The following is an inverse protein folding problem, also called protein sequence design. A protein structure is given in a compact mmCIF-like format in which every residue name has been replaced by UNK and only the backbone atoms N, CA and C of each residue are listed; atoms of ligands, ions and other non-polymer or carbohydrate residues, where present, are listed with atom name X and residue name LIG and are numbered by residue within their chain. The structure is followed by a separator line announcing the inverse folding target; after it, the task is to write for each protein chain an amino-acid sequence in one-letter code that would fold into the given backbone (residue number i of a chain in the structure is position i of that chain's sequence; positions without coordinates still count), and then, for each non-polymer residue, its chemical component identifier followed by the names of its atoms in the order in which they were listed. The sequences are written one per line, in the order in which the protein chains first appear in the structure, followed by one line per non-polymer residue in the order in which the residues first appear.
data_IF_922109037131
#
_entry.id   IF_922109037131
#
_cell.length_a   1.000
_cell.length_b   1.000
_cell.length_c   1.000
_cell.angle_alpha   90.00
_cell.angle_beta   90.00
_cell.angle_gamma   90.00
#
_symmetry.space_group_name_H-M   'P 1'
#
loop_
_entity.id
_entity.type
_entity.pdbx_description
1 polymer ?
#
# COMPACT_ATOMS: atom_id res chain seq x y z
N UNK A 1 12.66 6.93 22.28
CA UNK A 1 11.59 6.83 21.12
C UNK A 1 11.03 8.52 20.32
N UNK A 2 11.49 8.74 19.47
CA UNK A 2 10.39 9.71 18.84
C UNK A 2 9.12 9.46 18.47
N UNK A 3 8.21 10.42 18.85
CA UNK A 3 6.90 10.25 18.51
C UNK A 3 6.20 11.41 17.73
N UNK A 4 6.15 10.80 16.83
CA UNK A 4 5.55 11.16 15.44
C UNK A 4 4.10 10.96 15.31
N UNK A 5 3.03 12.65 15.29
CA UNK A 5 1.76 12.21 15.16
C UNK A 5 1.30 12.89 13.54
N UNK A 6 0.53 11.60 13.01
CA UNK A 6 -0.20 12.36 11.94
C UNK A 6 -1.70 13.07 12.50
N UNK A 7 -1.88 13.80 13.10
CA UNK A 7 -3.77 14.24 13.55
C UNK A 7 -3.92 15.29 12.44
N UNK A 8 -4.99 14.79 12.34
CA UNK A 8 -6.10 15.85 12.10
C UNK A 8 -6.58 16.35 13.26
N UNK A 9 -6.75 18.12 12.95
CA UNK A 9 -6.30 19.03 14.38
C UNK A 9 -7.08 18.68 15.79
N UNK A 10 -7.70 17.60 15.95
CA UNK A 10 -8.88 17.34 16.90
C UNK A 10 -8.47 15.74 17.63
N UNK A 11 -7.41 15.81 17.67
CA UNK A 11 -7.65 14.77 19.82
C UNK A 11 -5.89 15.03 19.94
N UNK A 12 -6.78 14.60 21.84
CA UNK A 12 -5.53 15.16 22.40
C UNK A 12 -5.23 13.66 23.43
N UNK A 13 -3.83 13.52 23.33
CA UNK A 13 -3.59 12.18 24.28
C UNK A 13 -3.46 12.30 25.59
N UNK A 14 -4.65 11.94 26.31
CA UNK A 14 -4.58 12.15 27.54
C UNK A 14 -3.19 11.08 28.17
N UNK A 15 -2.22 11.56 28.86
CA UNK A 15 -1.24 10.87 29.35
C UNK A 15 0.23 10.67 28.68
N UNK A 16 0.89 11.99 28.24
CA UNK A 16 2.20 11.20 28.16
C UNK A 16 3.15 12.48 28.76
N UNK A 17 3.62 12.52 29.96
CA UNK A 17 4.19 13.38 30.91
C UNK A 17 5.74 13.85 30.43
N UNK A 18 5.93 14.64 29.20
CA UNK A 18 7.59 15.80 30.26
C UNK A 18 8.48 15.21 29.31
N UNK A 19 8.98 15.45 27.88
CA UNK A 19 10.07 16.54 27.39
C UNK A 19 9.69 16.24 26.18
N UNK A 20 8.76 15.69 25.04
CA UNK A 20 8.20 15.69 23.88
C UNK A 20 6.97 16.83 23.96
N UNK A 21 6.98 16.79 24.82
CA UNK A 21 5.70 18.22 24.47
C UNK A 21 6.11 19.52 24.61
N UNK A 22 6.98 20.23 24.71
CA UNK A 22 7.42 21.71 24.55
C UNK A 22 8.01 21.50 23.71
N UNK A 23 8.48 20.36 22.47
CA UNK A 23 8.56 20.67 21.07
C UNK A 23 7.31 20.88 20.32
N UNK A 24 6.10 19.79 20.73
CA UNK A 24 4.92 20.20 20.08
C UNK A 24 4.17 21.29 19.82
N UNK A 25 4.39 21.93 21.25
CA UNK A 25 3.54 23.26 21.37
C UNK A 25 4.31 24.26 20.56
N UNK A 26 5.67 24.25 19.85
CA UNK A 26 6.01 25.23 18.92
C UNK A 26 6.27 24.87 17.34
N UNK A 27 6.04 23.40 17.25
CA UNK A 27 5.83 22.84 15.59
C UNK A 27 3.93 22.79 15.87
N UNK A 28 3.19 23.42 16.66
CA UNK A 28 1.94 23.39 16.30
C UNK A 28 1.55 24.67 15.06
N UNK A 29 2.24 25.29 14.91
CA UNK A 29 1.90 26.31 13.38
C UNK A 29 2.75 25.87 12.50
N UNK A 30 2.93 24.66 12.33
CA UNK A 30 3.84 23.81 10.96
C UNK A 30 2.76 22.71 10.79
N UNK A 31 3.06 22.33 9.17
CA UNK A 31 2.00 21.48 8.86
C UNK A 31 2.52 19.95 8.69
N UNK A 32 2.04 19.29 9.41
CA UNK A 32 3.17 17.95 10.03
C UNK A 32 3.14 16.99 8.85
N UNK A 33 2.60 17.13 7.36
CA UNK A 33 2.64 16.51 6.73
C UNK A 33 3.75 16.99 5.37
N UNK A 34 4.64 17.84 5.89
CA UNK A 34 5.50 18.34 4.82
C UNK A 34 6.86 17.42 5.72
N UNK A 35 7.62 17.34 4.91
CA UNK A 35 8.94 16.26 4.81
C UNK A 35 10.13 17.57 5.71
N UNK A 36 10.14 18.85 5.88
CA UNK A 36 10.77 19.41 6.13
C UNK A 36 10.38 19.32 7.16
N UNK A 37 9.27 19.36 8.30
CA UNK A 37 8.64 19.44 9.40
C UNK A 37 8.62 18.14 10.06
N UNK A 38 8.99 17.46 9.79
CA UNK A 38 9.65 15.79 10.30
C UNK A 38 10.96 15.89 10.51
N UNK A 39 11.78 16.32 9.66
CA UNK A 39 13.26 16.44 9.66
C UNK A 39 13.37 17.24 10.45
N UNK A 40 13.36 18.76 10.65
CA UNK A 40 13.34 19.60 12.23
C UNK A 40 13.08 18.51 13.32
N UNK A 41 11.56 18.15 13.28
CA UNK A 41 11.58 17.25 15.09
C UNK A 41 12.86 16.35 15.15
N UNK A 42 13.56 15.28 14.05
CA UNK A 42 13.85 14.10 14.12
C UNK A 42 15.64 15.09 14.14
N UNK A 43 16.06 15.98 13.78
CA UNK A 43 16.88 16.54 14.15
C UNK A 43 16.90 17.34 15.66
N UNK A 44 15.81 18.06 16.06
CA UNK A 44 15.76 18.41 17.42
C UNK A 44 16.25 17.79 18.35
N UNK A 45 15.09 16.11 18.42
CA UNK A 45 14.95 15.34 19.30
C UNK A 45 16.84 14.33 19.39
N UNK A 46 17.41 14.33 17.74
CA UNK A 46 18.77 13.96 18.42
C UNK A 46 19.71 14.55 19.20
N UNK A 47 19.48 15.75 18.65
CA UNK A 47 20.08 17.01 19.33
C UNK A 47 20.12 17.34 21.15
N UNK A 48 18.75 17.01 21.27
CA UNK A 48 18.13 17.27 22.71
C UNK A 48 18.91 15.89 23.50
N UNK A 49 18.51 14.71 22.70
CA UNK A 49 18.62 13.46 23.56
C UNK A 49 19.88 12.33 22.47
N UNK A 50 20.69 12.76 22.91
CA UNK A 50 22.38 11.51 22.34
C UNK A 50 21.96 10.79 22.80
N UNK A 51 21.97 9.80 22.07
CA UNK A 51 21.80 8.49 22.40
C UNK A 51 22.29 7.59 21.12
N UNK A 52 22.72 5.98 21.45
CA UNK A 52 23.09 5.00 20.26
C UNK A 52 22.19 4.60 19.64
N UNK A 53 20.89 4.36 19.76
CA UNK A 53 19.82 4.14 18.73
C UNK A 53 18.88 4.92 19.22
N UNK A 54 18.11 4.98 17.72
CA UNK A 54 16.86 6.29 17.63
C UNK A 54 15.71 5.29 16.96
N UNK A 55 14.54 5.23 17.49
CA UNK A 55 13.03 4.52 17.07
C UNK A 55 12.03 5.97 17.04
N UNK A 56 11.98 5.94 15.55
CA UNK A 56 10.66 6.51 14.96
C UNK A 56 9.58 5.69 15.20
N UNK A 57 8.60 6.54 15.76
CA UNK A 57 7.00 5.77 15.55
C UNK A 57 5.96 7.28 14.78
N UNK A 58 5.99 6.70 13.97
CA UNK A 58 4.55 7.42 12.76
C UNK A 58 3.64 6.86 13.67
N UNK A 59 2.85 7.44 13.99
CA UNK A 59 0.97 7.22 14.89
C UNK A 59 0.81 7.83 13.82
N UNK A 60 -0.72 7.18 13.30
CA UNK A 60 -1.35 7.89 12.70
C UNK A 60 -2.67 7.23 12.08
N UNK A 61 -2.95 6.93 10.76
CA UNK A 61 -3.86 6.73 10.06
C UNK A 61 -3.51 5.66 8.59
N UNK A 62 -3.30 4.77 8.90
CA UNK A 62 -3.25 3.61 7.68
C UNK A 62 -3.71 3.74 5.95
N UNK A 63 -3.74 3.22 5.27
CA UNK A 63 -4.34 3.23 3.78
C UNK A 63 -5.51 2.93 4.44
N UNK A 64 -6.33 2.28 5.12
CA UNK A 64 -7.57 2.38 5.04
C UNK A 64 -8.39 3.57 5.34
N UNK A 65 -8.05 4.79 6.16
CA UNK A 65 -8.86 5.80 6.16
C UNK A 65 -8.58 6.50 4.86
N UNK A 66 -8.08 6.17 3.93
CA UNK A 66 -8.46 6.30 2.50
C UNK A 66 -9.79 6.70 2.16
N UNK A 67 -10.07 5.46 2.89
CA UNK A 67 -11.40 5.55 2.70
C UNK A 67 -12.61 6.26 3.85
N UNK A 68 -12.08 7.45 4.34
CA UNK A 68 -12.91 7.81 5.08
C UNK A 68 -13.59 9.66 4.88
N UNK A 69 -14.91 9.87 4.48
CA UNK A 69 -15.66 10.67 3.95
C UNK A 69 -15.52 11.95 4.35
N UNK A 70 -14.76 12.45 4.82
CA UNK A 70 -14.38 13.81 5.82
C UNK A 70 -13.46 15.02 4.74
N UNK A 71 -14.47 14.75 2.85
CA UNK A 71 -13.88 15.74 1.95
C UNK A 71 -15.26 16.30 2.29
N UNK A 72 -15.74 16.78 3.16
CA UNK A 72 -16.76 18.02 3.26
C UNK A 72 -15.94 19.43 3.17
N UNK A 73 -15.98 19.90 1.75
CA UNK A 73 -16.10 21.37 1.61
C UNK A 73 -15.51 21.63 -0.23
N UNK A 74 -15.20 20.32 -0.66
CA UNK A 74 -14.43 20.17 -1.94
C UNK A 74 -15.33 19.97 -3.17
N UNK A 75 -16.56 19.45 -2.91
CA UNK A 75 -17.07 18.31 -4.48
C UNK A 75 -18.66 18.41 -4.01
N UNK A 76 -19.72 19.51 -3.53
CA UNK A 76 -20.89 20.15 -3.36
C UNK A 76 -21.45 20.51 -4.77
N UNK A 77 -20.48 20.88 -5.55
CA UNK A 77 -20.79 21.29 -7.19
C UNK A 77 -20.35 20.42 -8.06
N UNK A 78 -20.59 19.15 -7.97
CA UNK A 78 -20.53 18.24 -8.89
C UNK A 78 -21.66 16.97 -9.41
N UNK A 79 -22.70 17.22 -8.48
CA UNK A 79 -23.63 16.04 -8.19
C UNK A 79 -25.06 16.07 -9.16
N UNK A 80 -24.63 17.20 -10.12
CA UNK A 80 -26.52 17.39 -11.02
C UNK A 80 -26.41 16.13 -12.00
N UNK A 81 -25.56 16.02 -12.88
CA UNK A 81 -25.83 15.54 -14.41
C UNK A 81 -25.93 14.23 -14.71
N UNK A 82 -24.57 13.44 -14.51
CA UNK A 82 -24.32 11.85 -14.71
C UNK A 82 -25.08 10.72 -14.25
N UNK A 83 -26.51 10.76 -14.34
CA UNK A 83 -27.24 9.17 -14.36
C UNK A 83 -27.85 9.37 -15.89
N UNK A 84 -27.29 8.69 -16.88
CA UNK A 84 -27.85 8.09 -17.92
C UNK A 84 -26.98 7.71 -18.47
N UNK A 85 -26.68 6.66 -19.64
CA UNK A 85 -25.58 6.15 -20.59
C UNK A 85 -24.50 5.28 -20.22
N UNK A 86 -24.78 4.30 -19.68
CA UNK A 86 -23.55 3.06 -19.12
C UNK A 86 -24.10 1.93 -19.88
N UNK A 87 -25.57 1.50 -20.10
CA UNK A 87 -25.76 0.21 -20.32
C UNK A 87 -26.56 -0.68 -21.67
N UNK A 88 -27.22 0.19 -22.33
CA UNK A 88 -27.83 0.11 -23.40
C UNK A 88 -27.48 -0.57 -24.91
N UNK A 89 -26.57 -0.14 -25.31
CA UNK A 89 -25.42 -0.44 -26.68
C UNK A 89 -25.10 -1.91 -26.77
N UNK A 90 -24.58 -2.91 -26.09
CA UNK A 90 -24.42 -4.03 -25.89
C UNK A 90 -24.96 -5.24 -26.51
N UNK A 91 -26.05 -5.32 -26.73
CA UNK A 91 -27.05 -6.16 -27.33
C UNK A 91 -27.51 -5.70 -28.63
N UNK A 92 -26.52 -6.29 -30.09
CA UNK A 92 -26.62 -6.38 -31.05
C UNK A 92 -25.55 -6.83 -31.67
N UNK A 93 -25.34 -8.15 -31.92
CA UNK A 93 -24.10 -8.90 -33.11
C UNK A 93 -22.94 -9.41 -32.31
N UNK A 94 -22.98 -10.59 -31.81
CA UNK A 94 -21.66 -11.42 -31.66
C UNK A 94 -20.98 -11.83 -32.65
N UNK A 95 -19.47 -12.64 -32.31
CA UNK A 95 -18.70 -12.78 -33.14
C UNK A 95 -17.69 -12.48 -34.53
N UNK A 96 -16.98 -11.17 -34.31
CA UNK A 96 -15.93 -11.81 -35.04
C UNK A 96 -14.72 -10.44 -34.71
N UNK A 97 -13.89 -10.94 -34.66
CA UNK A 97 -11.99 -9.87 -34.63
C UNK A 97 -12.36 -8.46 -33.43
N UNK A 98 -11.12 -8.73 -31.98
CA UNK A 98 -11.17 -8.07 -30.96
C UNK A 98 -9.84 -6.70 -31.11
N UNK A 99 -10.13 -6.58 -32.54
CA UNK A 99 -9.01 -5.49 -33.08
C UNK A 99 -9.53 -4.54 -34.06
N UNK A 100 -10.92 -4.66 -34.72
CA UNK A 100 -11.63 -3.55 -35.01
C UNK A 100 -12.90 -1.95 -34.21
N UNK A 101 -13.34 -2.95 -32.55
CA UNK A 101 -13.68 -2.32 -31.47
C UNK A 101 -12.64 -1.42 -31.76
N UNK A 102 -11.96 -1.33 -31.12
CA UNK A 102 -10.83 -0.24 -30.37
C UNK A 102 -10.52 0.85 -31.96
N UNK A 103 -10.65 0.31 -32.59
CA UNK A 103 -11.00 1.26 -33.90
C UNK A 103 -12.32 1.44 -34.56
N UNK A 104 -13.09 1.68 -34.10
CA UNK A 104 -14.44 1.91 -33.78
C UNK A 104 -14.63 3.19 -32.77
N UNK A 105 -14.38 2.96 -31.25
CA UNK A 105 -13.81 3.44 -30.26
C UNK A 105 -13.31 5.08 -30.83
N UNK A 106 -11.74 4.50 -31.56
CA UNK A 106 -11.02 5.54 -32.02
C UNK A 106 -11.47 6.90 -32.78
N UNK A 107 -13.11 6.65 -33.15
CA UNK A 107 -13.42 7.67 -34.10
C UNK A 107 -14.63 8.51 -33.50
N UNK A 108 -15.29 8.37 -32.70
CA UNK A 108 -16.16 8.77 -31.98
C UNK A 108 -15.77 9.08 -29.82
N UNK A 109 -14.94 8.62 -29.52
CA UNK A 109 -14.58 8.80 -28.00
C UNK A 109 -13.56 9.97 -27.88
N UNK A 110 -12.64 9.90 -28.99
CA UNK A 110 -11.28 10.09 -29.03
C UNK A 110 -10.91 11.84 -29.48
N UNK A 111 -12.39 12.77 -29.63
CA UNK A 111 -11.68 14.24 -30.42
C UNK A 111 -12.41 15.17 -29.83
N UNK A 112 -13.64 14.68 -29.03
CA UNK A 112 -14.41 16.02 -28.45
C UNK A 112 -14.03 15.95 -26.64
N UNK A 113 -14.41 14.54 -26.29
CA UNK A 113 -13.99 14.58 -24.54
C UNK A 113 -12.56 15.28 -24.42
N UNK A 114 -11.45 14.57 -24.93
CA UNK A 114 -9.96 15.08 -24.43
C UNK A 114 -9.98 16.47 -24.76
N UNK A 115 -10.94 17.09 -25.81
CA UNK A 115 -11.35 18.56 -25.95
C UNK A 115 -11.39 19.39 -25.30
N UNK A 116 -12.88 18.63 -24.26
CA UNK A 116 -13.84 19.31 -23.69
C UNK A 116 -12.95 18.98 -21.86
N UNK A 117 -12.59 18.13 -21.69
CA UNK A 117 -11.68 18.08 -20.46
C UNK A 117 -10.40 19.35 -20.20
N UNK A 118 -9.79 19.18 -21.37
CA UNK A 118 -8.71 19.76 -21.09
C UNK A 118 -8.61 21.91 -21.21
N UNK A 119 -9.97 22.21 -21.43
CA UNK A 119 -10.29 23.27 -21.13
C UNK A 119 -11.23 23.92 -19.78
N UNK A 120 -11.82 22.61 -19.16
CA UNK A 120 -12.20 22.61 -17.85
C UNK A 120 -11.68 22.72 -16.59
N UNK A 121 -10.79 21.82 -16.84
CA UNK A 121 -9.31 21.84 -15.28
C UNK A 121 -8.42 23.17 -15.58
N UNK A 122 -8.67 24.15 -15.44
CA UNK A 122 -8.79 25.31 -14.93
C UNK A 122 -7.52 25.05 -13.88
N UNK A 123 -6.17 24.94 -13.97
CA UNK A 123 -5.47 25.12 -12.99
C UNK A 123 -5.91 25.84 -11.62
N UNK A 124 -6.94 25.69 -10.74
CA UNK A 124 -7.02 26.13 -9.33
C UNK A 124 -6.43 25.76 -8.18
N UNK A 125 -5.34 26.57 -7.30
CA UNK A 125 -4.09 26.34 -6.65
C UNK A 125 -4.62 24.87 -5.79
N UNK A 126 -3.84 24.01 -5.56
CA UNK A 126 -3.30 22.80 -4.34
C UNK A 126 -4.47 21.95 -3.80
N UNK A 127 -5.38 20.79 -4.28
CA UNK A 127 -5.92 19.86 -2.97
C UNK A 127 -4.19 19.71 -2.41
N UNK A 128 -4.15 20.25 -0.83
CA UNK A 128 -3.25 20.44 -0.11
C UNK A 128 -3.10 19.21 0.41
N UNK A 129 -2.34 17.71 0.06
CA UNK A 129 -2.18 16.43 0.52
C UNK A 129 -2.37 17.03 1.88
N UNK A 130 -3.23 15.77 2.72
CA UNK A 130 -2.89 16.34 4.47
C UNK A 130 -2.29 14.83 4.87
N UNK A 131 -1.59 14.39 3.85
CA UNK A 131 -1.21 12.98 4.47
C UNK A 131 0.61 12.95 4.11
N UNK A 132 1.58 12.54 5.11
CA UNK A 132 3.00 12.17 4.71
C UNK A 132 2.86 11.23 3.60
N UNK A 133 3.19 11.18 2.41
CA UNK A 133 3.30 10.33 1.23
C UNK A 133 4.75 9.40 1.65
N UNK A 134 4.90 8.61 1.35
CA UNK A 134 6.35 7.65 1.72
C UNK A 134 7.28 8.03 0.79
N UNK A 135 7.27 8.61 -0.15
CA UNK A 135 8.11 9.76 -1.58
C UNK A 135 8.48 10.65 -0.03
N UNK A 136 7.50 11.59 0.72
CA UNK A 136 7.83 12.66 1.05
C UNK A 136 8.55 12.23 2.72
N UNK A 137 7.95 11.19 3.17
CA UNK A 137 8.63 10.38 4.55
C UNK A 137 10.39 10.22 3.83
N UNK A 138 10.36 9.39 3.02
CA UNK A 138 12.26 9.10 2.75
C UNK A 138 12.07 10.59 2.88
N UNK A 139 12.16 11.69 2.06
CA UNK A 139 13.22 13.04 1.49
C UNK A 139 13.54 13.26 3.23
N UNK A 140 12.55 12.97 4.20
CA UNK A 140 12.61 13.73 5.62
C UNK A 140 13.20 13.14 6.47
N UNK A 141 13.70 11.53 6.45
CA UNK A 141 14.46 11.00 6.63
C UNK A 141 15.79 11.07 6.28
N UNK A 142 15.99 11.12 4.86
CA UNK A 142 17.15 11.81 4.21
C UNK A 142 18.01 12.64 4.48
N UNK A 143 17.29 13.57 4.89
CA UNK A 143 17.22 15.24 4.96
C UNK A 143 17.66 15.75 6.68
N UNK A 144 17.73 14.79 7.22
CA UNK A 144 18.47 14.77 8.90
C UNK A 144 19.76 14.43 8.61
N UNK A 145 20.01 15.22 10.18
CA UNK A 145 21.71 15.67 9.94
C UNK A 145 22.51 14.52 10.72
N UNK A 146 21.44 13.00 10.97
CA UNK A 146 21.94 11.82 11.08
C UNK A 146 21.91 11.15 10.07
N UNK A 147 21.32 10.88 8.76
CA UNK A 147 21.51 10.82 7.68
C UNK A 147 22.66 11.17 6.79
N UNK A 148 22.60 12.53 6.86
CA UNK A 148 23.72 13.16 6.93
C UNK A 148 25.11 12.78 7.36
N UNK A 149 25.33 12.55 8.60
CA UNK A 149 26.40 12.32 9.26
C UNK A 149 26.71 13.41 10.04
N UNK A 150 26.23 14.50 10.13
CA UNK A 150 25.87 15.77 10.76
C UNK A 150 25.84 15.80 12.13
N UNK A 151 25.56 14.81 13.03
CA UNK A 151 25.14 14.78 14.26
C UNK A 151 26.45 15.63 14.89
N UNK A 152 26.34 16.44 15.74
CA UNK A 152 27.09 17.00 16.81
C UNK A 152 28.58 15.61 17.01
N UNK A 153 29.41 16.73 17.53
CA UNK A 153 31.06 15.79 17.58
C UNK A 153 31.02 15.56 18.92
N UNK A 154 31.40 14.17 19.20
CA UNK A 154 31.43 13.16 20.21
C UNK A 154 29.62 12.09 20.57
N UNK A 155 28.75 12.42 19.56
CA UNK A 155 27.69 11.83 19.41
C UNK A 155 27.74 10.48 19.84
N UNK A 156 27.23 9.68 20.14
CA UNK A 156 27.37 8.94 20.23
C UNK A 156 26.75 7.28 18.81
N UNK A 157 25.63 7.85 18.39
CA UNK A 157 25.01 7.22 17.24
C UNK A 157 26.24 6.39 16.15
N UNK A 158 26.38 5.33 16.08
CA UNK A 158 27.27 5.01 15.12
C UNK A 158 26.30 4.64 13.55
N UNK A 159 26.88 5.40 12.30
CA UNK A 159 26.17 5.34 11.19
C UNK A 159 24.68 6.27 10.90
N UNK A 160 24.59 6.20 9.56
CA UNK A 160 23.38 7.61 9.05
C UNK A 160 21.75 6.51 9.08
N UNK A 161 21.88 5.28 9.54
CA UNK A 161 20.67 5.06 9.05
C UNK A 161 19.64 5.19 10.93
N UNK A 162 17.90 5.38 10.89
CA UNK A 162 17.47 5.33 11.79
C UNK A 162 17.42 3.61 12.06
N UNK A 163 17.60 3.33 13.71
CA UNK A 163 17.78 1.92 14.01
C UNK A 163 16.20 1.33 13.83
N UNK A 164 15.32 1.94 13.75
CA UNK A 164 14.17 1.02 13.85
C UNK A 164 12.67 2.25 13.55
N UNK A 165 12.12 1.70 12.56
CA UNK A 165 10.41 2.59 12.58
C UNK A 165 9.63 1.46 12.79
N UNK A 166 8.51 2.07 14.04
CA UNK A 166 7.10 1.59 13.58
C UNK A 166 6.16 2.39 13.19
N UNK A 167 5.51 1.88 12.17
CA UNK A 167 4.22 3.17 11.94
C UNK A 167 3.08 2.08 12.91
N UNK A 168 2.62 2.61 13.38
CA UNK A 168 1.24 2.30 14.11
C UNK A 168 0.25 3.20 13.18
N UNK A 169 0.20 1.82 12.50
CA UNK A 169 -1.02 2.53 11.19
C UNK A 169 -1.66 1.52 10.46
N UNK A 170 -2.70 1.04 10.31
CA UNK A 170 -3.58 -0.01 9.36
C UNK A 170 -2.93 -0.17 8.18
N UNK A 171 -2.18 -1.71 7.75
CA UNK A 171 -1.92 -2.22 6.67
C UNK A 171 -1.19 -1.26 6.11
N UNK A 172 0.43 -1.15 6.44
CA UNK A 172 2.05 -0.62 6.64
C UNK A 172 3.01 -1.51 6.17
N UNK A 173 2.65 -2.94 6.65
CA UNK A 173 3.66 -3.83 6.52
C UNK A 173 3.64 -4.14 4.83
N UNK A 174 3.89 -2.97 4.03
CA UNK A 174 4.19 -3.30 2.68
C UNK A 174 5.44 -3.12 2.14
N UNK A 175 5.92 -4.11 0.81
CA UNK A 175 6.83 -4.12 0.51
C UNK A 175 7.62 -2.94 -0.31
N UNK A 176 6.76 -1.55 -0.81
CA UNK A 176 6.61 -1.04 -1.48
C UNK A 176 7.29 0.55 -0.50
N UNK A 177 6.68 0.58 1.11
CA UNK A 177 7.34 1.21 1.49
C UNK A 177 8.82 0.98 2.69
N UNK A 178 8.61 -1.27 2.84
CA UNK A 178 9.74 -1.20 2.86
C UNK A 178 11.11 -0.88 2.02
N UNK A 179 10.66 -1.19 0.93
CA UNK A 179 11.91 -0.91 -0.51
C UNK A 179 12.05 0.32 -0.22
N UNK A 180 11.33 1.42 -0.32
CA UNK A 180 11.49 2.79 -0.33
C UNK A 180 12.50 3.71 1.11
N UNK A 181 12.39 2.59 2.15
CA UNK A 181 13.08 3.36 3.40
C UNK A 181 14.15 2.36 3.17
N UNK A 182 14.38 1.34 2.78
CA UNK A 182 16.05 0.74 3.11
C UNK A 182 17.01 1.26 3.52
N UNK A 183 16.99 2.66 2.73
CA UNK A 183 18.47 3.52 2.49
C UNK A 183 18.52 3.92 3.86
N UNK A 184 17.56 4.43 4.33
CA UNK A 184 17.41 5.46 5.59
C UNK A 184 17.57 4.78 6.78
N UNK A 185 16.67 3.36 7.29
CA UNK A 185 16.31 2.43 8.46
C UNK A 185 16.26 1.37 8.63
N UNK A 186 17.19 0.98 9.43
CA UNK A 186 17.63 -0.67 9.44
C UNK A 186 16.71 -1.72 9.81
N UNK A 187 15.26 -1.33 10.63
CA UNK A 187 14.09 -2.65 11.19
C UNK A 187 12.93 -1.67 10.83
N UNK A 188 11.97 -1.84 10.49
CA UNK A 188 10.38 -1.88 10.07
C UNK A 188 9.96 -2.52 11.30
N UNK A 189 8.74 -2.04 11.54
CA UNK A 189 7.97 -2.78 12.27
C UNK A 189 6.50 -1.95 12.29
N UNK A 190 5.41 -2.70 11.55
CA UNK A 190 3.99 -2.91 10.79
C UNK A 190 3.28 -4.01 10.81
N UNK A 191 2.03 -3.09 10.60
CA UNK A 191 1.04 -4.35 10.84
C UNK A 191 0.42 -4.34 8.85
N UNK A 192 0.08 -5.68 8.67
CA UNK A 192 -0.53 -6.19 7.35
C UNK A 192 -2.14 -5.50 7.22
N UNK A 193 -2.46 -5.93 8.55
CA UNK A 193 -4.14 -6.04 9.27
C UNK A 193 -4.26 -4.50 9.59
N UNK A 194 -5.07 -4.31 9.95
CA UNK A 194 -5.98 -3.67 11.15
C UNK A 194 -4.91 -3.05 12.07
N UNK A 195 -4.83 -2.28 12.65
CA UNK A 195 -4.22 -1.63 14.32
C UNK A 195 -5.17 -1.29 15.04
N UNK A 196 -5.81 -2.02 16.30
CA UNK A 196 -6.47 -1.18 17.26
C UNK A 196 -6.47 0.03 17.45
N UNK A 197 -7.72 0.51 17.57
CA UNK A 197 -7.58 2.22 17.80
C UNK A 197 -7.04 2.60 18.74
N UNK A 198 -6.78 1.29 20.25
CA UNK A 198 -6.20 1.22 21.37
C UNK A 198 -4.41 1.75 20.74
N UNK A 199 -3.98 1.71 19.57
CA UNK A 199 -2.65 1.63 19.07
C UNK A 199 -2.04 0.82 20.05
N UNK A 200 -0.57 1.16 19.75
CA UNK A 200 0.53 0.18 19.87
C UNK A 200 0.64 0.08 21.66
N UNK A 201 0.59 -0.58 22.52
CA UNK A 201 0.28 -0.61 23.47
C UNK A 201 1.79 -0.52 24.47
N UNK A 202 1.92 1.20 24.11
CA UNK A 202 3.39 1.65 24.62
C UNK A 202 4.20 1.19 25.65
N UNK A 203 3.26 1.49 26.91
CA UNK A 203 3.32 1.27 28.43
C UNK A 203 4.11 0.01 28.21
N UNK A 204 3.25 -0.52 27.87
CA UNK A 204 3.82 -2.42 28.30
C UNK A 204 4.41 -2.63 27.48
N UNK A 205 5.10 -2.65 26.23
CA UNK A 205 6.38 -3.16 25.59
C UNK A 205 7.06 -2.19 26.26
N UNK A 206 7.36 -0.79 26.40
CA UNK A 206 8.32 -0.26 26.97
C UNK A 206 8.99 -0.99 28.33
N UNK A 207 7.93 -1.34 29.21
CA UNK A 207 8.23 -1.75 30.79
C UNK A 207 8.86 -3.28 30.69
N UNK A 208 8.01 -3.92 29.18
CA UNK A 208 8.96 -5.30 29.15
C UNK A 208 10.15 -5.56 28.40
N UNK A 209 10.40 -4.48 27.79
CA UNK A 209 11.65 -4.41 26.56
C UNK A 209 12.49 -4.09 27.79
N UNK A 210 12.15 -2.97 28.82
CA UNK A 210 13.25 -2.81 30.00
C UNK A 210 13.68 -3.70 31.26
N UNK A 211 12.39 -5.01 31.37
CA UNK A 211 12.21 -5.72 32.22
C UNK A 211 13.34 -7.04 31.53
N UNK A 212 13.21 -6.97 30.46
CA UNK A 212 14.63 -8.17 29.38
C UNK A 212 15.92 -7.44 29.41
N UNK A 213 16.38 -6.05 29.54
CA UNK A 213 17.55 -5.93 29.78
C UNK A 213 17.81 -5.32 28.03
N UNK A 214 17.38 -5.67 27.18
CA UNK A 214 17.43 -6.10 25.68
C UNK A 214 17.77 -4.12 25.10
N UNK A 215 17.66 -3.28 25.95
CA UNK A 215 17.78 -1.71 25.47
C UNK A 215 18.89 -1.46 24.24
N UNK A 216 20.15 -2.07 24.18
CA UNK A 216 21.13 -2.29 23.42
C UNK A 216 21.26 -3.16 22.38
N UNK A 217 20.58 -4.41 21.91
CA UNK A 217 20.23 -5.00 21.23
C UNK A 217 19.40 -4.30 20.34
N UNK A 218 18.97 -3.82 19.58
CA UNK A 218 18.01 -3.21 18.80
C UNK A 218 17.47 -4.37 18.17
N UNK A 219 18.37 -5.54 17.59
CA UNK A 219 17.61 -6.70 17.05
C UNK A 219 16.40 -7.50 17.78
N UNK A 220 16.61 -7.95 18.68
CA UNK A 220 16.21 -8.50 19.72
C UNK A 220 15.09 -7.67 20.52
N UNK A 221 15.23 -6.15 20.36
CA UNK A 221 14.04 -4.89 20.73
C UNK A 221 12.69 -5.36 19.59
N UNK A 222 13.43 -5.50 18.41
CA UNK A 222 12.44 -5.75 16.87
C UNK A 222 11.73 -7.21 16.89
N UNK A 223 12.53 -8.05 18.07
CA UNK A 223 11.98 -9.46 17.82
C UNK A 223 10.78 -9.45 18.90
N UNK A 224 11.14 -8.82 20.02
CA UNK A 224 10.21 -8.82 21.04
C UNK A 224 8.79 -8.35 20.69
N UNK A 225 9.20 -7.10 20.18
CA UNK A 225 8.11 -5.91 20.13
C UNK A 225 6.40 -6.79 19.68
N UNK A 226 6.30 -7.71 18.20
CA UNK A 226 5.42 -8.31 17.60
C UNK A 226 4.52 -8.95 18.92
N UNK A 227 6.17 -9.97 19.71
CA UNK A 227 4.95 -10.82 20.98
C UNK A 227 4.24 -9.92 22.13
N UNK A 228 4.82 -9.33 22.42
CA UNK A 228 5.07 -7.96 23.29
C UNK A 228 3.34 -7.64 22.50
N UNK A 229 3.11 -7.02 21.74
CA UNK A 229 2.01 -6.58 21.12
C UNK A 229 0.94 -7.55 21.19
N UNK A 230 1.07 -8.69 20.76
CA UNK A 230 0.57 -9.58 20.81
C UNK A 230 -0.22 -10.00 22.15
N UNK A 231 0.40 -10.52 22.94
CA UNK A 231 0.23 -10.40 24.58
C UNK A 231 -0.75 -9.54 25.23
N UNK A 232 -0.18 -8.39 25.07
CA UNK A 232 -0.64 -7.08 25.18
C UNK A 232 -2.94 -7.04 24.79
N UNK A 233 -2.75 -7.25 23.71
CA UNK A 233 -4.32 -7.97 22.95
C UNK A 233 -4.94 -9.05 23.02
N UNK A 234 -4.25 -10.15 23.80
CA UNK A 234 -4.77 -11.44 24.13
C UNK A 234 -5.87 -11.54 24.27
N UNK A 235 -6.50 -10.82 25.41
CA UNK A 235 -7.58 -10.39 26.01
C UNK A 235 -8.80 -9.97 25.50
N UNK A 236 -8.29 -8.55 24.66
CA UNK A 236 -9.61 -8.19 23.98
C UNK A 236 -9.57 -9.00 22.56
N UNK A 237 -8.48 -10.21 21.73
CA UNK A 237 -9.17 -10.36 21.06
C UNK A 237 -9.97 -11.91 21.51
N UNK A 238 -9.94 -12.55 22.30
CA UNK A 238 -10.29 -13.31 22.78
C UNK A 238 -12.26 -13.65 22.90
N UNK A 239 -12.22 -12.05 23.23
CA UNK A 239 -13.22 -11.36 23.60
C UNK A 239 -14.69 -11.09 23.10
N UNK A 240 -16.05 -11.90 22.43
CA UNK A 240 -16.98 -12.02 21.72
C UNK A 240 -17.75 -9.98 22.09
N UNK A 241 -17.18 -9.43 20.93
CA UNK A 241 -18.01 -8.11 20.96
C UNK A 241 -16.88 -6.81 21.61
N UNK A 242 -15.88 -7.02 21.50
CA UNK A 242 -14.50 -6.11 21.62
C UNK A 242 -14.13 -5.65 19.99
N UNK A 243 -14.53 -5.62 18.94
CA UNK A 243 -14.35 -5.53 18.12
C UNK A 243 -12.90 -5.43 17.49
N UNK A 244 -11.89 -6.52 18.12
CA UNK A 244 -11.04 -6.15 17.46
C UNK A 244 -10.97 -7.53 16.68
N UNK A 245 -10.72 -7.55 14.83
CA UNK A 245 -11.16 -8.55 13.91
C UNK A 245 -9.65 -9.00 13.74
N UNK A 246 -8.80 -9.96 14.31
CA UNK A 246 -7.87 -10.36 14.42
C UNK A 246 -6.80 -9.08 14.89
N UNK A 247 -5.06 -9.53 14.76
CA UNK A 247 -4.01 -8.57 14.68
C UNK A 247 -3.00 -9.18 13.99
N UNK A 248 -2.16 -8.83 13.37
CA UNK A 248 -0.71 -8.56 12.78
C UNK A 248 0.16 -7.32 13.53
N UNK A 249 1.17 -8.12 13.56
CA UNK A 249 2.66 -7.41 13.63
C UNK A 249 3.62 -8.05 13.37
N UNK A 250 4.45 -7.40 12.46
CA UNK A 250 5.35 -7.97 11.93
C UNK A 250 6.75 -6.99 11.97
N UNK A 251 7.93 -7.32 12.22
CA UNK A 251 9.45 -6.81 12.33
C UNK A 251 10.01 -7.14 11.08
N UNK A 252 10.76 -6.41 10.14
CA UNK A 252 11.39 -6.62 9.40
C UNK A 252 12.63 -5.86 9.38
N UNK A 253 13.82 -6.53 8.67
CA UNK A 253 15.00 -5.94 8.59
C UNK A 253 14.96 -5.50 7.36
N UNK A 254 15.15 -3.93 6.96
CA UNK A 254 15.18 -3.36 5.67
C UNK A 254 16.87 -3.90 4.59
N UNK A 255 17.54 -4.24 5.17
CA UNK A 255 18.88 -4.43 4.84
C UNK A 255 18.85 -5.72 3.81
N UNK A 256 17.84 -6.86 4.29
CA UNK A 256 17.41 -7.53 3.64
C UNK A 256 16.63 -7.62 2.94
N UNK A 257 15.85 -6.44 2.61
CA UNK A 257 14.38 -6.73 1.42
C UNK A 257 14.56 -6.88 0.27
N UNK A 258 16.02 -6.60 -0.29
CA UNK A 258 16.65 -6.92 -2.09
C UNK A 258 16.61 -8.34 -2.02
N UNK A 259 16.46 -9.22 -0.89
CA UNK A 259 17.05 -10.37 -1.20
C UNK A 259 15.14 -10.95 -1.54
N UNK A 260 13.99 -10.14 -1.14
CA UNK A 260 12.77 -10.17 -1.64
C UNK A 260 12.26 -9.38 -2.80
N UNK A 261 13.39 -8.33 -3.07
CA UNK A 261 12.73 -7.88 -4.57
C UNK A 261 13.37 -8.18 -5.75
N UNK A 262 14.53 -8.76 -5.86
CA UNK A 262 15.15 -9.60 -7.00
C UNK A 262 14.16 -10.55 -7.28
N UNK A 263 13.44 -11.71 -6.74
CA UNK A 263 12.92 -12.46 -6.92
C UNK A 263 11.24 -12.05 -7.20
N UNK A 264 10.73 -10.69 -6.63
CA UNK A 264 9.45 -9.97 -7.30
C UNK A 264 9.91 -9.59 -8.71
N UNK A 265 10.84 -9.30 -9.00
CA UNK A 265 11.35 -8.72 -10.14
C UNK A 265 11.00 -9.43 -11.18
N UNK A 266 11.58 -10.76 -11.01
CA UNK A 266 11.65 -11.75 -12.01
C UNK A 266 10.33 -12.34 -11.57
N UNK A 267 9.19 -12.37 -10.87
CA UNK A 267 7.82 -12.35 -11.13
C UNK A 267 7.28 -11.31 -11.41
N UNK A 268 7.25 -10.17 -11.33
CA UNK A 268 6.66 -9.53 -12.32
C UNK A 268 6.81 -9.34 -13.63
N UNK A 269 8.11 -10.19 -14.03
CA UNK A 269 7.85 -10.13 -15.78
C UNK A 269 7.79 -11.00 -16.05
N UNK A 270 7.45 -12.39 -15.07
CA UNK A 270 7.24 -13.95 -15.50
C UNK A 270 5.30 -13.46 -15.52
N UNK A 271 4.67 -12.70 -15.07
CA UNK A 271 3.57 -12.21 -14.69
C UNK A 271 2.73 -11.96 -15.74
N UNK A 272 3.64 -10.88 -16.22
CA UNK A 272 3.41 -9.63 -17.17
C UNK A 272 3.44 -10.65 -18.67
N UNK A 273 4.35 -10.96 -19.07
CA UNK A 273 4.26 -11.96 -19.98
C UNK A 273 3.72 -13.31 -19.95
N UNK A 274 2.91 -13.59 -18.59
CA UNK A 274 2.19 -15.23 -19.17
C UNK A 274 0.58 -14.37 -19.38
N UNK A 275 0.53 -12.90 -18.85
CA UNK A 275 -0.94 -11.98 -19.30
C UNK A 275 -2.24 -12.26 -19.98
N UNK A 276 -1.09 -12.81 -21.46
CA UNK A 276 -1.08 -13.05 -22.87
C UNK A 276 -1.78 -14.00 -23.36
N UNK A 277 -1.05 -15.31 -22.32
CA UNK A 277 -1.95 -17.23 -22.32
C UNK A 277 -2.60 -16.77 -21.98
N UNK A 278 -3.72 -17.14 -22.04
CA UNK A 278 -5.14 -17.61 -22.30
C UNK A 278 -5.28 -18.48 -20.76
N UNK A 279 -4.74 -19.35 -20.39
CA UNK A 279 -4.61 -20.33 -19.84
C UNK A 279 -3.63 -20.04 -18.16
N UNK A 280 -2.59 -19.37 -18.73
CA UNK A 280 -2.39 -18.87 -17.81
C UNK A 280 -2.44 -18.00 -16.83
N UNK A 281 -3.25 -16.81 -18.03
CA UNK A 281 -4.00 -15.71 -17.09
C UNK A 281 -5.42 -16.29 -16.27
N UNK A 282 -5.81 -16.78 -16.54
CA UNK A 282 -6.93 -17.67 -15.41
C UNK A 282 -6.46 -17.85 -14.39
N UNK A 283 -5.15 -18.70 -14.47
CA UNK A 283 -4.53 -19.18 -12.95
C UNK A 283 -4.02 -17.79 -12.16
N UNK A 284 -3.85 -16.90 -12.89
CA UNK A 284 -3.31 -15.74 -12.47
C UNK A 284 -4.54 -14.88 -11.74
N UNK A 285 -5.46 -15.24 -12.45
CA UNK A 285 -6.55 -14.21 -12.02
C UNK A 285 -7.23 -15.00 -10.79
N UNK A 286 -7.48 -16.22 -10.58
CA UNK A 286 -7.57 -16.89 -9.97
C UNK A 286 -6.74 -16.92 -8.34
N UNK A 287 -5.67 -17.24 -8.82
CA UNK A 287 -4.86 -17.04 -7.61
C UNK A 287 -4.57 -15.67 -7.33
N UNK A 288 -4.88 -15.21 -7.54
CA UNK A 288 -4.96 -13.38 -6.93
C UNK A 288 -6.65 -13.30 -5.95
N UNK A 289 -7.59 -13.97 -6.29
CA UNK A 289 -8.87 -13.87 -6.07
C UNK A 289 -9.26 -14.98 -4.51
N UNK A 290 -7.67 -15.72 -4.40
CA UNK A 290 -8.15 -16.94 -3.37
C UNK A 290 -6.75 -15.71 -2.56
N UNK A 291 -6.00 -15.43 -2.58
CA UNK A 291 -5.16 -15.11 -2.01
C UNK A 291 -5.34 -14.00 -0.58
N UNK A 292 -5.01 -14.32 0.06
CA UNK A 292 -5.62 -13.29 1.46
C UNK A 292 -5.40 -12.01 1.06
N UNK A 293 -6.30 -11.34 1.05
CA UNK A 293 -6.01 -9.82 0.76
C UNK A 293 -6.45 -8.83 2.16
N UNK A 294 -6.21 -7.62 1.95
CA UNK A 294 -6.29 -6.53 3.08
C UNK A 294 -6.93 -5.43 2.43
N UNK A 295 -7.31 -4.74 2.92
CA UNK A 295 -7.85 -2.92 2.69
C UNK A 295 -8.81 -3.04 1.50
N UNK A 296 -10.20 -3.87 1.64
CA UNK A 296 -11.05 -4.26 0.27
C UNK A 296 -10.26 -4.75 -0.61
N UNK A 297 -9.57 -5.47 -1.00
CA UNK A 297 -8.81 -6.06 -1.88
C UNK A 297 -7.57 -5.19 -2.58
N UNK A 298 -6.98 -4.36 -2.02
CA UNK A 298 -6.22 -3.51 -2.59
C UNK A 298 -4.61 -3.87 -2.69
N UNK A 299 -4.30 -4.26 -1.52
CA UNK A 299 -3.31 -5.16 -0.70
C UNK A 299 -3.41 -6.40 -0.98
N UNK A 300 -2.42 -7.72 -1.15
CA UNK A 300 -2.83 -9.10 -0.83
C UNK A 300 -1.22 -9.42 -0.02
N UNK A 301 -0.96 -10.55 0.96
CA UNK A 301 -0.14 -10.99 1.27
C UNK A 301 0.67 -11.66 0.54
N UNK A 302 2.13 -11.08 0.27
CA UNK A 302 2.76 -11.60 -1.10
C UNK A 302 3.22 -13.39 -1.14
N UNK A 303 3.46 -14.06 0.22
CA UNK A 303 3.66 -15.11 0.34
C UNK A 303 2.74 -15.98 -0.01
N UNK A 304 1.48 -15.73 0.60
CA UNK A 304 0.18 -16.30 0.21
C UNK A 304 -0.28 -16.23 -0.90
N UNK A 305 -0.20 -15.37 -1.66
CA UNK A 305 -0.70 -15.19 -3.39
C UNK A 305 0.59 -16.14 -4.12
N UNK A 306 1.69 -15.99 -3.70
CA UNK A 306 2.92 -16.88 -4.68
C UNK A 306 2.48 -18.56 -4.14
N UNK A 307 1.65 -18.64 -2.88
CA UNK A 307 0.66 -20.63 -2.99
C UNK A 307 0.19 -20.40 -3.28
N UNK A 308 -1.19 -19.69 -3.35
CA UNK A 308 -2.27 -19.55 -4.81
C UNK A 308 -1.66 -19.76 -5.90
N UNK A 309 -1.06 -18.99 -6.41
CA UNK A 309 -0.65 -19.17 -7.54
C UNK A 309 0.09 -20.56 -8.31
N UNK A 310 1.18 -21.32 -7.41
CA UNK A 310 1.30 -22.78 -7.19
C UNK A 310 0.45 -23.45 -7.80
N UNK A 311 -0.72 -23.59 -7.13
CA UNK A 311 -1.80 -24.25 -6.50
C UNK A 311 -2.70 -23.85 -7.90
N UNK A 312 -2.86 -23.13 -8.28
CA UNK A 312 -3.72 -22.68 -9.41
C UNK A 312 -3.20 -23.43 -10.85
N UNK A 313 -1.58 -23.23 -10.68
CA UNK A 313 -0.79 -24.04 -11.62
C UNK A 313 -0.44 -25.53 -11.67
N UNK A 314 -0.58 -25.86 -10.58
CA UNK A 314 -0.80 -27.61 -10.32
C UNK A 314 -2.54 -27.96 -11.00
N UNK A 315 -3.25 -27.33 -10.88
CA UNK A 315 -4.28 -27.62 -11.78
C UNK A 315 -4.39 -27.56 -12.98
N UNK A 316 -5.20 -29.21 -13.90
CA UNK A 316 -4.98 -29.14 -15.44
C UNK A 316 -3.81 -29.11 -15.63
N UNK A 317 -2.94 -29.95 -15.17
CA UNK A 317 -1.21 -30.28 -15.78
C UNK A 317 -1.43 -30.90 -17.02
N UNK A 318 -2.12 -31.47 -17.78
CA UNK A 318 -2.75 -31.73 -19.11
C UNK A 318 -2.90 -30.76 -19.97
N UNK A 319 -3.21 -29.67 -19.77
CA UNK A 319 -3.40 -28.58 -20.88
C UNK A 319 -2.37 -27.65 -20.94
N UNK A 320 -1.69 -27.28 -19.59
CA UNK A 320 -0.60 -26.21 -19.83
C UNK A 320 -0.17 -27.16 -21.04
N UNK A 321 0.06 -25.53 -21.92
CA UNK A 321 1.41 -26.06 -23.05
C UNK A 321 2.76 -26.11 -22.54
N UNK A 322 3.92 -26.76 -23.01
CA UNK A 322 5.18 -26.54 -22.38
C UNK A 322 5.47 -24.93 -22.55
N UNK A 323 5.11 -24.19 -22.01
CA UNK A 323 5.41 -22.44 -21.76
C UNK A 323 6.46 -22.37 -21.40
N UNK A 324 7.22 -21.98 -21.90
CA UNK A 324 8.07 -21.29 -21.20
C UNK A 324 8.45 -20.50 -19.82
N UNK A 325 6.90 -19.89 -19.28
CA UNK A 325 7.10 -18.92 -18.03
C UNK A 325 6.31 -19.60 -17.22
N UNK A 326 6.05 -20.97 -17.37
CA UNK A 326 5.37 -21.74 -16.04
C UNK A 326 6.58 -21.94 -15.16
N UNK A 327 7.69 -22.18 -15.66
CA UNK A 327 8.92 -22.26 -14.76
C UNK A 327 9.29 -20.95 -14.22
N UNK A 328 9.22 -20.38 -15.24
CA UNK A 328 9.88 -18.67 -14.34
C UNK A 328 8.72 -18.10 -12.94
N UNK A 329 7.51 -18.43 -12.79
CA UNK A 329 6.58 -18.13 -12.37
C UNK A 329 6.97 -19.30 -10.84
N UNK A 330 7.09 -20.20 -11.13
CA UNK A 330 6.90 -21.39 -10.62
C UNK A 330 8.71 -20.90 -9.33
N UNK A 331 9.83 -20.50 -10.25
CA UNK A 331 10.93 -20.57 -9.41
C UNK A 331 10.98 -19.10 -8.74
N UNK A 332 10.72 -17.63 -9.35
CA UNK A 332 10.41 -16.73 -8.71
C UNK A 332 9.03 -16.98 -7.23
N UNK A 333 8.19 -17.64 -6.95
CA UNK A 333 6.96 -17.40 -6.29
C UNK A 333 8.15 -18.42 -5.54
N UNK A 334 8.41 -19.19 -5.38
CA UNK A 334 9.65 -20.14 -4.63
C UNK A 334 10.61 -19.68 -3.92
N UNK A 335 11.52 -18.25 -4.69
CA UNK A 335 12.10 -17.70 -4.10
C UNK A 335 12.15 -16.92 -3.26
N UNK A 336 10.87 -15.97 -3.40
CA UNK A 336 9.90 -15.32 -2.18
C UNK A 336 9.54 -16.03 -1.63
N UNK A 337 8.88 -16.91 -1.04
CA UNK A 337 8.49 -17.97 -0.33
C UNK A 337 9.54 -18.31 0.96
N UNK A 338 10.80 -18.60 0.01
CA UNK A 338 12.14 -18.72 0.72
C UNK A 338 12.76 -17.48 1.52
N UNK A 339 12.34 -16.66 1.19
CA UNK A 339 13.03 -14.68 0.96
C UNK A 339 12.07 -14.66 2.57
N UNK A 340 11.02 -14.74 2.55
CA UNK A 340 10.09 -14.85 3.33
C UNK A 340 9.81 -15.57 5.01
N UNK A 341 10.57 -16.50 4.76
CA UNK A 341 10.57 -17.50 6.06
C UNK A 341 11.11 -16.25 7.18
N UNK A 342 10.64 -16.66 8.36
CA UNK A 342 10.96 -16.31 9.53
C UNK A 342 12.22 -16.44 10.06
N UNK A 343 13.13 -15.68 10.18
CA UNK A 343 14.32 -15.81 10.34
C UNK A 343 15.38 -14.79 10.80
N UNK A 344 16.39 -15.24 11.80
CA UNK A 344 17.05 -14.01 12.57
C UNK A 344 18.17 -13.10 11.65
N UNK A 345 18.42 -14.05 10.52
CA UNK A 345 19.11 -13.35 9.37
C UNK A 345 18.28 -13.22 7.65
N UNK A 346 16.90 -12.74 8.14
CA UNK A 346 16.35 -12.77 6.96
C UNK A 346 15.34 -11.21 6.62
N UNK A 347 14.68 -11.49 6.01
CA UNK A 347 13.98 -9.87 5.44
C UNK A 347 12.40 -9.95 6.74
N UNK A 348 11.94 -10.99 7.17
CA UNK A 348 11.35 -11.18 7.90
C UNK A 348 12.07 -11.77 9.39
N UNK A 349 11.88 -11.09 10.45
CA UNK A 349 12.74 -11.50 11.65
C UNK A 349 11.78 -12.05 12.77
N UNK A 350 10.30 -11.25 12.73
CA UNK A 350 9.28 -11.94 13.22
C UNK A 350 8.04 -11.50 13.14
N UNK A 351 7.13 -12.46 12.83
CA UNK A 351 5.86 -12.44 12.46
C UNK A 351 4.88 -12.61 13.34
N UNK A 352 3.89 -12.04 13.88
CA UNK A 352 2.43 -12.21 14.39
C UNK A 352 1.50 -11.98 13.81
N UNK A 353 0.51 -13.45 14.54
CA UNK A 353 -1.10 -13.31 13.62
C UNK A 353 -2.14 -13.96 14.82
N UNK A 354 -3.57 -13.58 14.79
CA UNK A 354 -4.20 -14.41 15.75
C UNK A 354 -5.16 -15.08 15.19
N UNK A 355 -5.46 -14.82 14.39
CA UNK A 355 -6.62 -15.42 13.83
C UNK A 355 -5.93 -15.88 12.32
N UNK A 356 -5.68 -15.49 11.33
CA UNK A 356 -4.88 -15.36 9.57
C UNK A 356 -3.51 -16.28 10.03
N UNK A 357 -3.71 -17.45 9.59
CA UNK A 357 -2.48 -18.33 9.07
C UNK A 357 -2.21 -17.96 7.81
N UNK A 358 -2.61 -17.38 7.69
CA UNK A 358 -2.21 -16.62 5.67
C UNK A 358 -1.33 -15.23 5.96
N UNK A 359 -1.27 -14.72 6.67
CA UNK A 359 -0.39 -13.34 7.01
C UNK A 359 1.33 -13.59 7.21
N UNK A 360 1.87 -13.66 6.64
CA UNK A 360 3.57 -13.86 6.20
C UNK A 360 4.08 -12.33 6.80
N UNK A 361 3.59 -11.30 6.96
CA UNK A 361 4.14 -9.87 7.09
C UNK A 361 4.63 -9.20 6.16
N UNK A 362 4.51 -9.36 4.94
CA UNK A 362 4.49 -8.59 3.93
C UNK A 362 3.81 -8.45 2.90
N UNK A 363 2.39 -7.53 2.51
CA UNK A 363 1.80 -7.33 1.83
C UNK A 363 2.19 -6.78 0.53
N UNK A 364 1.36 -6.76 -0.85
CA UNK A 364 2.00 -5.81 -2.01
C UNK A 364 0.73 -5.22 -2.45
N UNK A 365 0.64 -4.40 -3.11
CA UNK A 365 -0.53 -3.48 -4.12
C UNK A 365 -0.63 -5.07 -5.19
N UNK A 366 -1.91 -4.93 -5.08
CA UNK A 366 -2.65 -5.86 -6.16
C UNK A 366 -3.74 -6.06 -6.36
N UNK A 367 -4.44 -4.76 -6.66
CA UNK A 367 -5.92 -4.43 -6.21
C UNK A 367 -6.70 -5.36 -6.84
N UNK A 368 -7.90 -6.23 -6.20
CA UNK A 368 -9.16 -6.93 -6.63
C UNK A 368 -10.02 -6.77 -5.25
N UNK A 369 -11.34 -6.81 -6.05
CA UNK A 369 -12.07 -5.87 -4.47
C UNK A 369 -13.36 -7.61 -5.20
N UNK A 370 -13.17 -8.20 -3.74
CA UNK A 370 -14.24 -9.61 -3.49
C UNK A 370 -15.71 -8.66 -3.80
N UNK A 371 -16.63 -9.62 -4.35
CA UNK A 371 -17.88 -9.36 -4.00
C UNK A 371 -18.98 -8.78 -2.78
N UNK A 372 -17.95 -10.24 -2.06
CA UNK A 372 -18.69 -10.41 -0.51
C UNK A 372 -18.12 -9.80 0.73
N UNK A 373 -17.49 -8.44 0.12
CA UNK A 373 -16.84 -7.28 1.12
C UNK A 373 -18.07 -5.84 0.95
N UNK A 374 -18.83 -5.71 -0.29
CA UNK A 374 -19.96 -4.87 0.16
C UNK A 374 -20.61 -4.90 1.53
N UNK A 375 -20.79 -5.97 2.19
CA UNK A 375 -21.56 -5.85 3.03
C UNK A 375 -20.61 -5.45 4.19
N UNK A 376 -19.32 -5.78 4.13
CA UNK A 376 -18.16 -5.39 5.07
C UNK A 376 -18.04 -4.11 5.34
N UNK A 377 -17.80 -3.23 3.97
CA UNK A 377 -17.96 -1.62 3.90
C UNK A 377 -19.10 -0.71 4.36
N UNK A 378 -20.15 -1.60 4.84
CA UNK A 378 -20.90 -0.50 5.20
C UNK A 378 -21.16 -0.55 6.82
N UNK A 379 -19.74 -1.80 7.55
CA UNK A 379 -19.66 -2.22 8.89
C UNK A 379 -18.47 -1.15 9.19
N UNK A 380 -18.07 -0.88 8.41
CA UNK A 380 -16.29 -0.22 8.76
C UNK A 380 -16.65 1.43 8.59
N UNK A 381 -17.81 1.49 7.92
CA UNK A 381 -18.44 2.94 8.59
C UNK A 381 -18.72 3.34 9.24
N UNK A 382 -19.42 2.39 9.69
CA UNK A 382 -20.10 2.86 10.92
C UNK A 382 -19.33 3.05 12.08
N UNK A 383 -17.86 3.20 11.98
CA UNK A 383 -16.58 3.05 13.55
C UNK A 383 -16.03 4.62 13.34
N UNK A 384 -16.68 5.19 12.30
CA UNK A 384 -15.98 6.69 11.89
C UNK A 384 -17.03 7.98 11.80
N UNK A 385 -18.05 7.44 12.52
CA UNK A 385 -19.43 8.96 12.16
C UNK A 385 -20.51 8.93 12.66
N UNK A 386 -21.46 10.06 12.88
CA UNK A 386 -22.53 9.89 13.61
C UNK A 386 -23.66 9.90 12.26
N UNK A 387 -23.43 9.27 11.44
CA UNK A 387 -24.21 9.73 10.13
C UNK A 387 -24.57 8.03 9.93
N UNK A 388 -26.19 7.81 10.40
CA UNK A 388 -26.75 6.97 9.88
C UNK A 388 -26.56 6.87 7.74
N UNK A 389 -26.45 6.05 6.93
CA UNK A 389 -26.67 6.17 5.52
C UNK A 389 -27.76 6.44 5.27
N UNK A 390 -27.55 7.76 4.31
CA UNK A 390 -28.68 8.36 4.06
C UNK A 390 -29.51 7.36 3.03
N UNK A 391 -30.61 6.93 2.85
CA UNK A 391 -31.41 6.09 2.33
C UNK A 391 -31.32 6.42 0.78
N UNK A 392 -30.33 5.77 -0.22
CA UNK A 392 -30.10 5.98 -1.78
C UNK A 392 -28.55 6.27 -2.23
N UNK A 393 -28.47 5.41 -2.34
CA UNK A 393 -26.88 5.17 -3.44
C UNK A 393 -25.85 4.51 -3.38
N UNK A 394 -26.32 3.39 -4.29
CA UNK A 394 -25.70 2.14 -4.34
C UNK A 394 -23.67 2.80 -5.31
N UNK A 395 -23.87 3.34 -5.48
CA UNK A 395 -23.00 3.71 -6.55
C UNK A 395 -21.13 4.61 -5.73
N UNK A 396 -21.78 5.03 -4.28
CA UNK A 396 -20.39 6.18 -3.83
C UNK A 396 -19.35 5.04 -3.06
N UNK A 397 -19.47 3.99 -2.66
CA UNK A 397 -18.40 3.48 -2.38
C UNK A 397 -16.68 3.36 -3.02
N UNK A 398 -17.95 2.95 -4.84
CA UNK A 398 -17.38 2.42 -5.76
C UNK A 398 -16.27 3.97 -6.38
N UNK A 399 -16.82 4.76 -6.71
CA UNK A 399 -16.29 6.44 -6.66
C UNK A 399 -14.79 6.33 -5.79
N UNK A 400 -15.54 6.57 -4.92
CA UNK A 400 -14.35 6.25 -3.74
C UNK A 400 -13.09 5.58 -3.71
N UNK A 401 -13.52 4.71 -4.22
CA UNK A 401 -12.14 3.55 -4.34
C UNK A 401 -11.63 3.62 -5.50
N UNK A 402 -11.99 3.86 -6.74
CA UNK A 402 -11.22 4.56 -7.78
C UNK A 402 -10.63 5.46 -7.54
N UNK A 403 -11.22 6.36 -6.80
CA UNK A 403 -10.24 8.24 -6.42
C UNK A 403 -8.86 7.26 -5.78
N UNK A 404 -9.24 6.36 -5.30
CA UNK A 404 -8.09 6.03 -4.08
C UNK A 404 -7.07 5.39 -4.79
N UNK A 405 -7.33 4.73 -5.71
CA UNK A 405 -6.42 3.54 -6.65
C UNK A 405 -5.35 4.60 -7.15
N UNK A 406 -6.12 5.77 -7.70
CA UNK A 406 -5.31 6.65 -8.72
C UNK A 406 -4.15 7.77 -7.63
N UNK A 407 -4.61 7.78 -6.74
CA UNK A 407 -3.54 8.81 -5.63
C UNK A 407 -2.62 7.35 -5.09
N UNK A 408 -2.97 6.59 -5.09
CA UNK A 408 -2.02 5.45 -4.33
C UNK A 408 -1.07 5.39 -5.57
N UNK A 409 -1.40 4.68 -6.81
CA UNK A 409 -0.68 4.12 -7.85
C UNK A 409 0.03 5.44 -8.44
N UNK A 410 -0.60 6.98 -8.07
CA UNK A 410 0.22 8.18 -8.09
C UNK A 410 1.33 8.02 -7.23
N UNK A 411 1.24 7.47 -6.03
CA UNK A 411 2.48 7.66 -5.04
C UNK A 411 3.37 6.46 -5.24
N UNK A 412 2.99 5.50 -5.56
CA UNK A 412 3.70 4.71 -5.94
C UNK A 412 4.71 4.53 -6.90
N UNK A 413 3.99 5.59 -7.76
CA UNK A 413 5.16 5.96 -9.12
C UNK A 413 6.02 6.85 -8.57
N UNK A 414 6.00 7.53 -7.56
CA UNK A 414 7.32 8.25 -7.06
C UNK A 414 7.71 7.11 -5.85
N UNK A 415 7.93 6.65 -5.92
CA UNK A 415 8.98 5.14 -4.74
C UNK A 415 10.07 4.43 -5.92
N UNK A 416 11.20 5.53 -5.97
CA UNK A 416 12.31 5.00 -7.37
C UNK A 416 12.96 3.82 -6.43
N UNK A 417 13.14 3.37 -5.51
CA UNK A 417 13.46 1.89 -5.01
C UNK A 417 12.66 1.26 -5.37
N UNK A 418 11.43 0.63 -4.93
CA UNK A 418 9.94 -0.29 -5.56
C UNK A 418 10.03 -0.32 -6.99
N UNK A 419 10.05 0.97 -7.71
CA UNK A 419 9.55 0.62 -8.91
C UNK A 419 10.62 -0.23 -9.81
N UNK A 420 12.10 -0.49 -9.38
CA UNK A 420 13.13 -1.58 -9.82
C UNK A 420 12.69 -2.91 -9.86
N UNK A 421 11.08 -2.79 -9.05
CA UNK A 421 10.70 -4.28 -8.96
C UNK A 421 9.57 -4.36 -10.47
N UNK A 422 9.69 -3.31 -11.32
CA UNK A 422 9.01 -3.44 -12.36
C UNK A 422 7.23 -3.82 -11.98
N UNK A 423 7.16 -3.96 -10.56
CA UNK A 423 5.61 -4.39 -10.39
C UNK A 423 4.37 -3.61 -10.62
N UNK A 424 4.77 -2.27 -10.74
CA UNK A 424 3.84 -1.42 -11.52
C UNK A 424 3.63 -1.38 -12.88
N UNK A 425 5.00 -1.55 -14.09
CA UNK A 425 4.55 -2.12 -15.06
C UNK A 425 3.65 -3.32 -15.34
N UNK A 426 3.86 -4.15 -14.67
CA UNK A 426 2.53 -5.94 -14.04
C UNK A 426 1.46 -5.08 -14.17
N UNK A 427 1.18 -4.41 -13.27
CA UNK A 427 -0.49 -3.62 -12.60
C UNK A 427 -0.79 -2.96 -13.80
N UNK A 428 -0.04 -2.05 -14.71
CA UNK A 428 -0.82 -1.33 -15.64
C UNK A 428 -0.90 -1.89 -16.81
N UNK A 429 -0.30 -3.05 -17.51
CA UNK A 429 -0.14 -4.01 -18.25
C UNK A 429 -0.63 -4.74 -18.18
N UNK A 430 -0.49 -5.63 -17.10
CA UNK A 430 -0.48 -7.40 -17.39
C UNK A 430 -1.85 -7.47 -16.94
N UNK A 431 -1.80 -6.90 -15.50
CA UNK A 431 -3.28 -6.64 -14.47
C UNK A 431 -4.25 -6.02 -15.34
N UNK A 432 -3.69 -5.31 -15.83
CA UNK A 432 -5.53 -4.45 -16.54
C UNK A 432 -5.80 -5.52 -17.68
N UNK A 433 -4.60 -6.17 -18.64
CA UNK A 433 -5.36 -6.72 -19.58
C UNK A 433 -5.95 -8.31 -18.97
N UNK A 434 -5.20 -8.82 -18.23
CA UNK A 434 -6.06 -9.51 -17.36
C UNK A 434 -7.35 -9.47 -16.95
N UNK A 435 -7.55 -8.29 -16.43
CA UNK A 435 -9.32 -7.85 -15.97
C UNK A 435 -10.23 -7.81 -17.00
N UNK A 436 -9.29 -7.04 -18.32
CA UNK A 436 -10.72 -6.51 -19.26
C UNK A 436 -10.66 -8.22 -20.10
N UNK A 437 -9.87 -8.75 -19.98
CA UNK A 437 -9.97 -10.21 -20.39
C UNK A 437 -10.97 -11.14 -20.10
N UNK A 438 -11.05 -11.60 -18.39
CA UNK A 438 -11.31 -11.76 -17.64
C UNK A 438 -12.66 -11.27 -17.04
N UNK A 439 -12.80 -10.24 -17.03
CA UNK A 439 -13.99 -9.70 -16.45
C UNK A 439 -14.77 -8.44 -17.20
N UNK A 440 -14.63 -8.45 -18.20
CA UNK A 440 -14.67 -7.53 -19.33
C UNK A 440 -16.24 -6.35 -19.26
N UNK A 441 -16.92 -6.85 -18.30
CA UNK A 441 -18.51 -5.84 -17.82
C UNK A 441 -18.38 -5.29 -16.69
N UNK A 442 -17.55 -6.54 -15.57
CA UNK A 442 -17.22 -6.33 -14.34
C UNK A 442 -16.14 -5.11 -14.07
N UNK A 443 -15.61 -4.12 -14.72
CA UNK A 443 -14.10 -3.85 -14.50
C UNK A 443 -14.72 -2.70 -13.07
N UNK A 444 -15.36 -1.98 -13.27
CA UNK A 444 -15.33 -1.01 -12.61
C UNK A 444 -15.65 -1.80 -10.91
N UNK A 445 -15.97 -3.14 -10.49
CA UNK A 445 -16.64 -3.40 -9.53
C UNK A 445 -15.40 -4.12 -8.80
N UNK A 446 -14.20 -4.77 -9.86
CA UNK A 446 -12.95 -5.16 -9.47
C UNK A 446 -11.91 -4.49 -8.87
N UNK A 447 -11.74 -3.29 -10.15
CA UNK A 447 -10.64 -2.25 -10.18
C UNK A 447 -11.54 -1.15 -10.04
N UNK A 448 -11.12 -0.73 -11.80
CA UNK A 448 -11.65 0.44 -12.34
C UNK A 448 -11.50 0.43 -13.62
N UNK A 449 -12.64 0.60 -14.55
CA UNK A 449 -12.61 0.90 -15.99
C UNK A 449 -12.11 1.67 -17.01
N UNK A 450 -12.23 2.91 -15.88
CA UNK A 450 -11.23 4.08 -16.39
C UNK A 450 -10.17 3.83 -16.13
N UNK A 451 -9.32 3.28 -15.61
CA UNK A 451 -7.93 3.18 -14.90
C UNK A 451 -7.71 1.62 -15.79
N UNK A 452 -8.06 0.67 -16.28
CA UNK A 452 -7.81 0.03 -17.25
C UNK A 452 -7.49 0.58 -18.45
N UNK A 453 -8.39 1.47 -18.53
CA UNK A 453 -8.80 1.81 -20.06
C UNK A 453 -7.47 2.95 -20.57
N UNK A 454 -6.94 3.51 -19.42
CA UNK A 454 -6.29 4.92 -18.93
C UNK A 454 -4.75 3.49 -19.42
N UNK A 455 -4.63 2.49 -18.82
CA UNK A 455 -3.04 1.83 -18.74
C UNK A 455 -2.90 1.45 -20.22
N UNK A 456 -3.78 0.28 -20.60
CA UNK A 456 -4.08 0.07 -21.77
C UNK A 456 -3.65 0.84 -23.15
N UNK A 457 -4.51 1.89 -23.02
CA UNK A 457 -4.10 3.23 -23.79
C UNK A 457 -2.47 3.77 -24.01
N UNK A 458 -1.96 3.39 -23.17
CA UNK A 458 -0.55 4.39 -22.68
C UNK A 458 0.38 2.74 -23.06
N UNK A 459 0.31 2.05 -23.39
CA UNK A 459 0.91 0.70 -24.03
C UNK A 459 1.03 0.98 -25.63
N UNK A 460 -0.64 1.16 -26.04
CA UNK A 460 -0.32 1.66 -27.88
C UNK A 460 0.30 2.84 -27.73
N UNK A 461 0.52 3.88 -27.12
CA UNK A 461 1.43 4.83 -27.28
C UNK A 461 2.35 4.91 -27.13
N UNK A 462 2.93 3.68 -26.64
CA UNK A 462 4.98 3.61 -26.37
C UNK A 462 5.22 2.62 -27.29
N UNK A 463 3.69 1.85 -27.99
CA UNK A 463 4.39 1.35 -29.50
C UNK A 463 4.15 1.94 -30.49
N UNK A 464 3.63 3.15 -30.89
CA UNK A 464 4.16 3.87 -32.33
C UNK A 464 5.22 4.43 -32.31
N UNK A 465 5.96 4.33 -33.56
CA UNK A 465 6.99 4.78 -33.59
C UNK A 465 7.16 6.20 -34.32
N UNK A 466 8.40 6.93 -33.89
CA UNK A 466 8.45 8.72 -33.81
C UNK A 466 7.86 8.73 -34.91
N UNK A 467 6.95 10.45 -34.60
CA UNK A 467 6.27 10.43 -36.24
C UNK A 467 7.85 11.21 -36.84
N UNK A 468 7.83 10.34 -38.02
CA UNK A 468 8.97 11.23 -38.86
C UNK A 468 8.27 12.64 -39.18
N UNK A 469 9.56 13.54 -38.60
CA UNK A 469 9.01 15.07 -38.76
C UNK A 469 9.05 15.29 -40.56
N UNK A 470 7.87 15.50 -41.17
CA UNK A 470 7.60 16.29 -41.99
C UNK A 470 8.58 17.18 -42.77
N UNK A 471 9.86 17.12 -43.12
CA UNK A 471 10.58 18.75 -43.21
C UNK A 471 9.85 19.08 -44.44
N UNK A 472 9.14 20.62 -43.71
CA UNK A 472 8.76 21.46 -45.11
C UNK A 472 9.56 22.76 -44.55
#
# INVERSE_FOLDING_TARGET
MLWWQNLKQNSTPNNLKTHVFTFLMVTLKNDITRPETLTEFINYASEKSKTEHYCLILWGHGTELLLDEDRRYGTELLLAEDRHYGTELLFSEGRRYGTELLRAQKRRYGTELLRAEKHRYGVTNGSVRRYLTFSNLKEALRNTKLAKGELAAGHPKSGNTLDIIGIDACSMSMIEVASELRGSVDFMIASQEDVPDASFPYQKILEDLKAHNVRNDVKEVCKMIPGLYQQAFRDYIATPGTGVKGITLSSLSLKEIDTIKGPLTELAKALLTSSSNNIVRKKIFSARKEAQDFVFGLFVDLLDFCECLDKELDKDLEQVPRSTTVPDLRSACKRIREAMVVRDDGCVIENQTVIEKRCHGLSIYFPLRDESETDKAEELWAKGGTSRPLKGGTSRPLKERSARIEELEEDFAKLGEFRQTRWDEFIKHGWSFILAEETPLELDQYYSAQRVAANLLSLHQSQKPPKVAEAA
#
